data_IF_787294220176
#
_entry.id   IF_787294220176
#
_cell.length_a   1.000
_cell.length_b   1.000
_cell.length_c   1.000
_cell.angle_alpha   90.00
_cell.angle_beta   90.00
_cell.angle_gamma   90.00
#
_symmetry.space_group_name_H-M   'P 1'
#
loop_
_entity.id
_entity.type
_entity.pdbx_description
1 polymer ?
#
# COMPACT_ATOMS: atom_id res chain seq x y z
N UNK A 1 -37.76 31.74 5.06
CA UNK A 1 -36.76 32.47 4.16
C UNK A 1 -35.18 31.74 4.55
N UNK A 2 -34.96 31.26 5.95
CA UNK A 2 -33.62 30.39 6.78
C UNK A 2 -33.49 28.72 5.98
N UNK A 3 -34.28 28.40 5.79
CA UNK A 3 -34.47 26.74 5.75
C UNK A 3 -33.44 26.46 3.98
N UNK A 4 -33.86 27.34 3.02
CA UNK A 4 -32.80 27.04 1.40
C UNK A 4 -32.18 27.75 1.98
N UNK A 5 -30.82 28.35 2.61
CA UNK A 5 -29.44 28.86 2.63
C UNK A 5 -29.05 27.47 3.18
N UNK A 6 -29.74 26.98 4.06
CA UNK A 6 -29.16 25.72 5.05
C UNK A 6 -28.46 24.55 3.76
N UNK A 7 -29.73 24.35 2.84
CA UNK A 7 -29.47 23.41 1.84
C UNK A 7 -28.78 23.44 0.91
N UNK A 8 -28.40 24.61 0.19
CA UNK A 8 -28.00 24.77 -0.75
C UNK A 8 -26.15 24.78 0.09
N UNK A 9 -26.09 25.21 0.97
CA UNK A 9 -24.47 25.23 1.42
C UNK A 9 -23.77 23.98 1.85
N UNK A 10 -24.91 22.49 2.37
CA UNK A 10 -25.12 21.47 2.77
C UNK A 10 -24.81 20.32 1.16
N UNK A 11 -25.85 21.04 0.16
CA UNK A 11 -25.23 20.48 -1.18
C UNK A 11 -23.74 21.08 -1.81
N UNK A 12 -23.41 22.03 -2.07
CA UNK A 12 -22.09 22.91 -2.16
C UNK A 12 -21.20 21.84 -1.72
N UNK A 13 -21.15 21.89 -0.16
CA UNK A 13 -19.92 21.29 0.56
C UNK A 13 -19.80 19.71 0.40
N UNK A 14 -20.83 18.82 -0.14
CA UNK A 14 -20.70 17.76 -0.18
C UNK A 14 -20.28 17.06 -1.99
N UNK A 15 -20.34 18.12 -2.61
CA UNK A 15 -19.91 18.62 -4.20
C UNK A 15 -17.66 18.85 -3.84
N UNK A 16 -17.92 19.73 -3.11
CA UNK A 16 -16.62 19.78 -2.69
C UNK A 16 -15.30 18.53 -2.43
N UNK A 17 -16.31 18.40 -1.26
CA UNK A 17 -15.63 16.84 -0.75
C UNK A 17 -15.60 15.61 -1.98
N UNK A 18 -16.58 15.39 -2.44
CA UNK A 18 -16.25 14.47 -3.84
C UNK A 18 -15.66 14.78 -4.36
N UNK A 19 -15.26 16.01 -4.95
CA UNK A 19 -13.93 16.34 -5.87
C UNK A 19 -12.69 16.15 -5.48
N UNK A 20 -12.76 16.55 -4.19
CA UNK A 20 -11.35 16.36 -3.28
C UNK A 20 -11.10 14.54 -3.44
N UNK A 21 -11.69 14.53 -2.88
CA UNK A 21 -11.56 12.48 -3.05
C UNK A 21 -11.49 11.96 -4.33
N UNK A 22 -11.97 11.97 -5.73
CA UNK A 22 -11.42 11.33 -6.50
C UNK A 22 -10.21 11.96 -6.91
N UNK A 23 -10.13 13.68 -6.80
CA UNK A 23 -9.02 13.71 -7.12
C UNK A 23 -7.23 13.14 -6.77
N UNK A 24 -7.47 13.10 -5.23
CA UNK A 24 -6.42 12.02 -4.40
C UNK A 24 -7.05 10.70 -4.81
N UNK A 25 -7.87 10.10 -5.56
CA UNK A 25 -8.53 8.43 -5.96
C UNK A 25 -7.04 8.44 -7.25
N UNK A 26 -7.43 9.47 -7.78
CA UNK A 26 -6.37 9.28 -9.16
C UNK A 26 -4.90 9.81 -8.65
N UNK A 27 -4.73 10.70 -7.81
CA UNK A 27 -2.81 10.45 -7.55
C UNK A 27 -2.67 9.20 -6.92
N UNK A 28 -3.62 8.51 -6.19
CA UNK A 28 -3.02 6.98 -5.37
C UNK A 28 -3.15 5.88 -6.88
N UNK A 29 -4.13 6.35 -8.17
CA UNK A 29 -4.21 5.15 -9.27
C UNK A 29 -2.83 5.40 -9.93
N UNK A 30 -1.91 7.11 -10.19
CA UNK A 30 -0.97 7.68 -10.93
C UNK A 30 0.09 6.87 -9.75
N UNK A 31 0.32 7.03 -8.79
CA UNK A 31 1.04 6.47 -7.93
C UNK A 31 1.01 5.01 -8.24
N UNK A 32 0.33 4.43 -8.08
CA UNK A 32 0.36 2.78 -8.55
C UNK A 32 0.64 2.45 -9.71
N UNK A 33 0.81 3.27 -10.86
CA UNK A 33 0.86 3.16 -12.30
C UNK A 33 2.18 3.24 -12.60
N UNK A 34 3.05 4.22 -11.56
CA UNK A 34 4.26 4.44 -11.76
C UNK A 34 5.12 3.81 -10.76
N UNK A 35 4.86 2.86 -9.77
CA UNK A 35 4.97 1.86 -9.42
C UNK A 35 5.45 0.71 -9.86
N UNK A 36 4.57 0.63 -10.45
CA UNK A 36 3.97 -1.21 -11.75
C UNK A 36 4.54 -0.83 -12.84
N UNK A 37 5.18 0.40 -13.37
CA UNK A 37 6.16 0.73 -14.50
C UNK A 37 7.18 0.12 -13.88
N UNK A 38 7.94 0.80 -12.84
CA UNK A 38 9.12 0.74 -12.32
C UNK A 38 9.04 -0.86 -11.97
N UNK A 39 8.52 -1.38 -11.47
CA UNK A 39 8.76 -2.69 -11.19
C UNK A 39 8.86 -3.69 -12.67
N UNK A 40 7.92 -3.60 -13.68
CA UNK A 40 8.32 -4.03 -14.77
C UNK A 40 9.55 -3.71 -15.75
N UNK A 41 10.04 -2.74 -15.74
CA UNK A 41 10.71 -2.09 -16.26
C UNK A 41 12.50 -2.43 -15.55
N UNK A 42 12.43 -2.62 -14.79
CA UNK A 42 13.83 -2.47 -13.62
C UNK A 42 13.69 -3.83 -13.54
N UNK A 43 12.66 -5.06 -13.58
CA UNK A 43 13.16 -6.31 -13.70
C UNK A 43 13.81 -6.95 -12.49
N UNK A 44 13.44 -6.50 -11.00
CA UNK A 44 13.82 -6.60 -9.48
C UNK A 44 13.81 -8.14 -9.76
N UNK A 45 14.91 -9.18 -9.26
CA UNK A 45 15.26 -10.23 -9.56
C UNK A 45 16.21 -10.29 -8.70
N UNK A 46 15.65 -10.20 -7.05
CA UNK A 46 16.58 -9.55 -5.97
C UNK A 46 16.82 -11.72 -5.41
N UNK A 47 15.86 -12.18 -5.69
CA UNK A 47 16.40 -13.51 -5.73
C UNK A 47 15.80 -13.87 -4.65
N UNK A 48 15.01 -12.64 -3.40
CA UNK A 48 14.46 -12.87 -2.57
C UNK A 48 12.53 -12.66 -2.58
N UNK A 49 12.04 -13.49 -2.11
CA UNK A 49 10.61 -13.64 -1.95
C UNK A 49 9.67 -12.10 -1.47
N UNK A 50 9.10 -11.84 -2.11
CA UNK A 50 8.04 -10.61 -1.56
C UNK A 50 8.91 -9.68 -1.34
N UNK A 51 9.72 -8.92 -1.90
CA UNK A 51 10.53 -8.03 -2.24
C UNK A 51 9.79 -6.83 -2.60
N UNK A 52 9.14 -7.38 -3.85
CA UNK A 52 8.29 -6.65 -4.93
C UNK A 52 7.13 -5.91 -4.44
N UNK A 53 6.57 -6.27 -3.11
CA UNK A 53 5.62 -5.38 -1.91
C UNK A 53 6.30 -4.21 -1.46
N UNK A 54 7.86 -3.82 -1.70
CA UNK A 54 8.20 -2.95 -0.83
C UNK A 54 7.84 -1.85 -1.62
N UNK A 55 8.19 -1.99 -3.01
CA UNK A 55 8.19 -0.82 -4.38
C UNK A 55 6.94 -0.67 -4.68
N UNK A 56 5.83 -1.21 -4.21
CA UNK A 56 4.28 -0.48 -4.47
C UNK A 56 3.77 -0.15 -3.33
N UNK A 57 4.21 -0.71 -2.22
CA UNK A 57 3.17 -0.36 -0.96
C UNK A 57 3.91 0.51 -0.58
N UNK A 58 4.99 0.83 -0.47
CA UNK A 58 5.61 2.23 0.19
C UNK A 58 5.46 3.50 -0.84
N UNK A 59 5.48 3.54 -1.86
CA UNK A 59 4.95 4.67 -2.60
C UNK A 59 3.45 5.20 -2.07
N UNK A 60 2.47 3.65 -2.68
CA UNK A 60 1.07 4.07 -2.40
C UNK A 60 0.95 4.89 -1.13
N UNK A 61 1.12 3.78 -0.13
CA UNK A 61 1.10 4.35 1.09
C UNK A 61 1.14 5.36 1.13
N UNK A 62 2.28 6.19 1.13
CA UNK A 62 2.98 7.48 1.13
C UNK A 62 1.78 8.39 0.78
N UNK A 63 1.33 8.16 -0.70
CA UNK A 63 0.52 8.88 -1.48
C UNK A 63 -1.33 8.40 -0.13
N UNK A 64 -1.35 7.83 0.24
CA UNK A 64 -2.63 7.46 1.08
C UNK A 64 -2.66 8.27 2.47
N UNK A 65 -1.29 8.09 2.80
CA UNK A 65 -1.42 9.16 4.63
C UNK A 65 -0.95 10.31 4.65
N UNK A 66 -0.73 10.94 3.31
CA UNK A 66 -0.75 12.50 2.83
C UNK A 66 -2.04 12.92 2.27
N UNK A 67 -3.60 12.39 2.93
CA UNK A 67 -4.30 12.84 2.76
C UNK A 67 -5.31 12.39 1.08
N UNK A 68 -4.74 11.31 0.86
CA UNK A 68 -5.60 10.58 -0.28
C UNK A 68 -6.86 10.01 0.19
N UNK A 69 -7.52 9.23 -0.74
CA UNK A 69 -8.48 8.62 -0.56
C UNK A 69 -8.89 7.37 0.01
N UNK A 70 -10.03 6.77 0.84
CA UNK A 70 -9.93 6.23 1.90
C UNK A 70 -9.75 4.54 1.46
N UNK A 71 -9.59 4.47 0.04
CA UNK A 71 -9.28 3.38 -0.61
C UNK A 71 -8.06 3.48 -1.70
N UNK A 72 -7.12 5.04 -1.57
CA UNK A 72 -6.28 4.86 -2.12
C UNK A 72 -5.27 3.90 -2.17
N UNK A 73 -5.08 2.67 -1.51
CA UNK A 73 -4.11 1.93 -1.47
C UNK A 73 -4.31 0.60 -2.13
N UNK A 74 -5.56 0.89 -1.61
CA UNK A 74 -6.66 -0.89 -2.70
C UNK A 74 -6.28 -0.38 -3.90
N UNK A 75 -6.72 1.12 -4.72
CA UNK A 75 -6.72 1.47 -5.91
C UNK A 75 -5.48 1.29 -6.91
N UNK A 76 -4.47 1.91 -5.81
CA UNK A 76 -3.28 2.31 -6.18
C UNK A 76 -2.32 0.93 -6.41
N UNK A 77 -2.50 0.20 -5.41
CA UNK A 77 -1.84 -1.47 -5.61
C UNK A 77 -2.70 -2.23 -6.89
N UNK A 78 -3.93 -2.42 -6.97
CA UNK A 78 -4.64 -2.66 -7.94
C UNK A 78 -4.02 -2.11 -9.36
N UNK A 79 -3.66 -0.54 -9.86
CA UNK A 79 -3.54 -0.46 -10.59
C UNK A 79 -1.67 -0.40 -10.87
N UNK A 80 -0.88 -0.82 -9.50
CA UNK A 80 0.23 -1.04 -9.72
C UNK A 80 0.45 -2.82 -10.46
N UNK A 81 -0.44 -3.64 -9.86
CA UNK A 81 -0.71 -5.02 -10.55
C UNK A 81 -1.27 -5.11 -11.70
N UNK A 82 -2.00 -4.21 -12.45
CA UNK A 82 -2.28 -4.23 -13.24
C UNK A 82 -1.19 -3.63 -14.37
N UNK A 83 -0.97 -2.68 -14.31
CA UNK A 83 0.28 -2.44 -15.11
C UNK A 83 1.01 -3.60 -15.30
N UNK A 84 2.18 -3.49 -13.92
CA UNK A 84 3.16 -4.48 -14.11
C UNK A 84 2.67 -6.15 -15.06
N UNK A 85 1.48 -6.20 -14.80
CA UNK A 85 1.26 -7.26 -15.65
C UNK A 85 1.18 -7.44 -17.35
N UNK A 86 0.42 -5.90 -17.70
CA UNK A 86 0.24 -5.05 -19.22
C UNK A 86 1.68 -5.42 -19.72
N UNK A 87 2.59 -5.30 -19.05
CA UNK A 87 4.26 -5.18 -19.38
C UNK A 87 4.61 -6.59 -19.16
N UNK A 88 3.83 -8.03 -18.92
CA UNK A 88 4.81 -8.93 -18.82
C UNK A 88 5.67 -9.35 -17.67
N UNK A 89 5.55 -8.45 -16.69
CA UNK A 89 6.27 -8.76 -15.48
C UNK A 89 5.00 -9.32 -14.53
N UNK A 90 5.39 -9.88 -13.51
CA UNK A 90 4.20 -10.52 -12.56
C UNK A 90 4.58 -10.19 -11.20
N UNK A 91 3.36 -8.87 -10.80
CA UNK A 91 3.22 -8.67 -9.28
C UNK A 91 2.59 -9.96 -8.56
N UNK A 92 2.82 -10.33 -7.70
CA UNK A 92 2.40 -11.41 -6.52
C UNK A 92 1.57 -12.37 -7.45
N UNK A 93 2.20 -12.97 -8.36
CA UNK A 93 1.81 -14.08 -9.49
C UNK A 93 0.63 -13.47 -10.15
N UNK A 94 0.95 -12.42 -11.37
CA UNK A 94 -0.24 -12.24 -12.27
C UNK A 94 -1.56 -11.86 -11.99
N UNK A 95 -2.67 -12.59 -12.44
CA UNK A 95 -3.83 -12.18 -12.36
C UNK A 95 -4.55 -13.14 -11.81
N UNK A 96 -3.87 -13.93 -10.93
CA UNK A 96 -4.62 -14.68 -9.75
C UNK A 96 -4.13 -14.01 -8.61
N UNK A 97 -3.29 -12.93 -8.79
CA UNK A 97 -2.74 -12.26 -7.52
C UNK A 97 -2.91 -10.69 -7.34
N UNK A 98 -3.90 -10.61 -8.34
CA UNK A 98 -4.59 -9.40 -8.16
C UNK A 98 -5.65 -9.23 -7.04
N UNK A 99 -6.34 -10.32 -6.86
CA UNK A 99 -7.15 -10.22 -6.16
C UNK A 99 -6.44 -10.08 -4.13
N UNK A 100 -5.37 -10.79 -4.41
CA UNK A 100 -4.78 -10.98 -3.04
C UNK A 100 -4.07 -9.39 -3.05
N UNK A 101 -3.63 -8.66 -4.00
CA UNK A 101 -3.16 -7.32 -3.99
C UNK A 101 -4.13 -6.41 -3.47
N UNK A 102 -5.72 -6.67 -4.03
CA UNK A 102 -6.58 -6.11 -3.62
C UNK A 102 -7.05 -5.80 -1.77
N UNK A 103 -6.97 -7.34 -1.78
CA UNK A 103 -7.02 -7.45 0.13
C UNK A 103 -5.75 -7.06 0.92
N UNK A 104 -4.61 -6.89 0.66
CA UNK A 104 -3.60 -6.39 0.88
C UNK A 104 -3.79 -4.75 1.37
N UNK A 105 -4.32 -4.29 -0.55
CA UNK A 105 -4.62 -2.88 0.18
C UNK A 105 -5.76 -2.61 1.07
N UNK A 106 -6.75 -3.56 1.13
CA UNK A 106 -8.04 -3.15 2.12
C UNK A 106 -7.19 -3.26 3.56
N UNK A 107 -6.51 -4.09 3.53
CA UNK A 107 -5.55 -4.30 5.42
C UNK A 107 -4.69 -2.96 5.49
N UNK A 108 -4.40 -2.24 4.44
CA UNK A 108 -3.76 -1.03 4.37
C UNK A 108 -4.89 0.07 4.91
N UNK A 109 -5.92 0.46 3.76
CA UNK A 109 -6.65 1.36 3.84
C UNK A 109 -7.46 1.31 5.16
N UNK A 110 -7.43 -0.15 5.89
CA UNK A 110 -8.67 0.05 6.83
C UNK A 110 -7.35 0.64 8.00
N UNK A 111 -6.30 0.36 8.33
CA UNK A 111 -5.30 0.26 9.19
C UNK A 111 -5.16 1.69 9.13
N UNK A 112 -4.93 2.31 8.30
CA UNK A 112 -4.99 4.07 8.04
C UNK A 112 -6.35 5.03 8.42
N UNK A 113 -7.25 4.43 7.86
CA UNK A 113 -8.67 4.77 8.41
C UNK A 113 -9.01 4.98 9.70
N UNK A 114 -8.53 3.69 10.38
CA UNK A 114 -8.38 3.65 12.09
C UNK A 114 -7.17 4.23 12.70
N UNK A 115 -6.29 4.93 12.27
CA UNK A 115 -4.94 5.94 12.55
C UNK A 115 -5.51 7.02 12.57
N UNK A 116 -6.24 7.48 11.25
CA UNK A 116 -7.28 9.09 11.41
C UNK A 116 -7.98 9.08 11.97
N UNK A 117 -8.53 7.94 12.64
CA UNK A 117 -9.86 8.18 13.68
C UNK A 117 -9.17 8.16 15.17
N UNK A 118 -8.60 7.56 15.14
CA UNK A 118 -7.92 7.13 16.33
C UNK A 118 -7.01 8.78 16.77
N UNK A 119 -6.40 9.45 15.96
CA UNK A 119 -5.20 10.84 15.77
C UNK A 119 -4.12 9.72 16.45
N UNK A 120 -3.69 8.96 16.03
CA UNK A 120 -2.58 7.96 16.51
C UNK A 120 -1.59 8.56 15.64
N UNK A 121 0.09 9.04 16.27
CA UNK A 121 0.76 9.89 16.04
C UNK A 121 1.96 9.23 16.42
N UNK A 122 3.10 9.59 16.62
CA UNK A 122 4.39 9.01 16.61
C UNK A 122 4.91 8.09 16.52
N UNK A 123 5.39 6.91 17.50
CA UNK A 123 6.01 5.89 17.22
C UNK A 123 5.28 4.61 17.27
N UNK A 124 3.99 4.99 17.63
CA UNK A 124 2.77 4.02 17.37
C UNK A 124 2.04 3.77 16.09
N UNK A 125 2.00 4.90 15.69
CA UNK A 125 1.65 5.66 14.15
C UNK A 125 3.12 4.31 13.27
N UNK A 126 4.07 4.34 13.63
CA UNK A 126 5.76 3.30 12.94
C UNK A 126 5.09 2.36 13.09
N UNK A 127 4.79 1.63 14.43
CA UNK A 127 4.63 0.23 14.69
C UNK A 127 3.57 -0.56 13.91
N UNK A 128 2.13 0.15 14.26
CA UNK A 128 1.23 -0.20 13.75
C UNK A 128 1.17 -0.36 12.27
N UNK A 129 1.73 0.77 11.52
CA UNK A 129 1.94 0.29 10.01
C UNK A 129 3.01 -0.57 9.57
N UNK A 130 3.80 -0.59 10.34
CA UNK A 130 4.81 -2.24 9.90
C UNK A 130 4.41 -3.30 10.34
N UNK A 131 3.34 -3.63 11.60
CA UNK A 131 2.64 -4.54 11.67
C UNK A 131 1.73 -5.25 10.53
N UNK A 132 0.72 -3.45 9.65
CA UNK A 132 -0.12 -3.83 8.87
C UNK A 132 0.52 -4.01 7.27
N UNK A 133 1.51 -3.93 7.24
CA UNK A 133 2.75 -4.02 5.78
C UNK A 133 2.88 -5.37 5.68
N UNK A 134 3.26 -6.14 6.96
CA UNK A 134 3.24 -7.34 7.41
C UNK A 134 2.29 -8.47 6.71
N UNK A 135 1.44 -7.90 7.45
CA UNK A 135 -0.41 -8.42 7.64
C UNK A 135 -0.72 -8.89 5.79
N UNK A 136 -0.47 -7.50 5.37
CA UNK A 136 -0.38 -7.04 3.69
C UNK A 136 -0.13 -7.94 2.77
N UNK A 137 1.60 -8.24 3.25
CA UNK A 137 2.35 -8.70 2.54
C UNK A 137 2.44 -10.79 2.39
N UNK A 138 2.02 -10.78 3.75
CA UNK A 138 1.39 -12.27 3.75
C UNK A 138 0.35 -12.44 3.49
N UNK A 139 -0.69 -12.06 3.41
CA UNK A 139 -1.64 -12.00 2.26
C UNK A 139 -1.34 -12.44 0.81
N UNK A 140 -0.28 -12.04 0.12
CA UNK A 140 0.14 -12.17 -1.07
C UNK A 140 1.49 -13.72 -1.24
N UNK A 141 1.62 -13.91 -0.17
CA UNK A 141 2.44 -15.35 0.41
C UNK A 141 0.55 -16.39 0.07
N UNK A 142 0.24 -15.94 0.60
CA UNK A 142 -0.53 -17.79 0.62
C UNK A 142 -1.52 -17.63 -0.50
N UNK A 143 -1.24 -17.14 -1.39
CA UNK A 143 -1.05 -17.98 -3.11
C UNK A 143 -0.47 -18.93 -3.50
N UNK A 144 1.19 -19.00 -3.02
CA UNK A 144 2.02 -20.02 -2.77
C UNK A 144 1.26 -21.16 -2.57
N UNK A 145 1.02 -20.71 -1.04
CA UNK A 145 0.38 -22.13 0.12
C UNK A 145 -0.85 -22.71 -0.69
N UNK A 146 -1.73 -22.15 -1.23
CA UNK A 146 -2.94 -22.71 -2.57
C UNK A 146 -2.78 -22.78 -3.41
N UNK A 147 -1.98 -22.77 -4.57
CA UNK A 147 -1.20 -23.01 -5.67
C UNK A 147 -0.22 -23.53 -5.35
N UNK A 148 0.35 -25.22 -5.48
CA UNK A 148 1.77 -25.11 -5.44
C UNK A 148 2.27 -25.58 -6.80
N UNK A 149 2.97 -24.60 -7.09
CA UNK A 149 3.64 -24.36 -8.29
C UNK A 149 5.17 -24.85 -8.12
N UNK A 150 5.22 -26.22 -8.35
CA UNK A 150 6.10 -27.14 -8.37
C UNK A 150 7.01 -27.05 -7.46
N UNK A 151 8.17 -28.04 -7.43
CA UNK A 151 9.36 -28.23 -6.29
C UNK A 151 10.13 -27.04 -6.28
N UNK A 152 9.91 -26.14 -5.56
CA UNK A 152 10.50 -25.09 -4.96
C UNK A 152 12.09 -25.25 -4.61
N UNK A 153 13.35 -25.48 -5.90
CA UNK A 153 14.88 -25.96 -4.90
C UNK A 153 15.54 -25.31 -3.90
N UNK A 154 14.83 -24.08 -3.43
CA UNK A 154 15.69 -23.07 -2.87
C UNK A 154 15.41 -23.25 -0.90
N UNK A 155 16.73 -24.88 -0.94
CA UNK A 155 17.03 -24.84 0.76
C UNK A 155 18.06 -24.33 0.62
N UNK A 156 18.28 -22.77 1.71
CA UNK A 156 19.04 -21.75 1.15
C UNK A 156 19.44 -21.85 3.24
N UNK A 157 20.71 -21.51 3.33
CA UNK A 157 20.85 -22.12 4.88
C UNK A 157 20.24 -22.96 5.71
N UNK A 158 20.13 -24.29 5.12
CA UNK A 158 19.53 -25.53 6.31
C UNK A 158 17.89 -24.92 6.39
N UNK A 159 17.37 -23.73 6.20
CA UNK A 159 15.64 -23.05 6.30
C UNK A 159 15.43 -23.77 5.52
N UNK A 160 13.60 -24.51 5.64
CA UNK A 160 13.29 -25.36 5.04
C UNK A 160 12.51 -23.78 3.97
N UNK A 161 12.29 -23.85 2.78
CA UNK A 161 12.02 -22.94 2.17
C UNK A 161 10.63 -21.85 2.58
N UNK A 162 9.94 -22.19 3.41
CA UNK A 162 8.98 -21.80 3.63
C UNK A 162 9.00 -20.84 4.88
N UNK A 163 10.15 -21.00 5.31
CA UNK A 163 10.41 -19.97 6.55
C UNK A 163 11.19 -18.55 6.19
N UNK A 164 11.89 -19.51 5.04
CA UNK A 164 12.40 -18.44 4.48
C UNK A 164 11.37 -17.18 4.09
N UNK A 165 11.02 -18.11 3.41
CA UNK A 165 9.55 -16.86 2.59
C UNK A 165 8.79 -16.00 3.81
N UNK A 166 8.55 -16.35 4.36
CA UNK A 166 7.60 -16.32 5.69
C UNK A 166 8.61 -14.68 6.34
N UNK A 167 9.92 -15.27 6.70
CA UNK A 167 10.83 -14.02 7.28
C UNK A 167 10.48 -12.95 5.93
N UNK A 168 10.77 -13.25 4.68
CA UNK A 168 11.46 -12.55 3.49
C UNK A 168 10.07 -11.22 3.34
N UNK A 169 9.11 -12.08 3.54
CA UNK A 169 7.79 -11.15 3.03
C UNK A 169 7.69 -10.52 4.45
N UNK A 170 7.42 -10.81 5.31
CA UNK A 170 7.66 -10.09 6.90
C UNK A 170 8.58 -9.63 6.88
N UNK A 171 9.94 -9.11 6.53
CA UNK A 171 10.80 -8.35 6.60
C UNK A 171 10.34 -6.91 5.07
N UNK A 172 10.38 -7.28 4.28
CA UNK A 172 9.47 -6.56 2.91
C UNK A 172 8.67 -5.61 3.59
N UNK A 173 7.42 -6.61 4.06
CA UNK A 173 6.59 -5.79 4.53
C UNK A 173 6.02 -4.77 5.47
N UNK A 174 7.17 -4.90 6.66
CA UNK A 174 7.54 -4.32 7.54
C UNK A 174 7.80 -3.16 7.29
N UNK A 175 9.09 -3.11 6.63
CA UNK A 175 9.72 -2.04 5.96
C UNK A 175 9.08 -0.96 4.93
N UNK A 176 8.31 -1.54 4.15
CA UNK A 176 7.39 -1.06 3.62
C UNK A 176 6.57 -0.17 4.39
N UNK A 177 5.92 -0.38 5.54
CA UNK A 177 5.14 0.11 6.22
C UNK A 177 5.84 1.34 7.40
N UNK A 178 6.98 0.59 7.66
CA UNK A 178 7.98 1.86 8.19
C UNK A 178 8.26 3.01 7.73
N UNK A 179 8.91 3.09 6.25
CA UNK A 179 9.21 3.93 5.41
C UNK A 179 8.28 4.85 5.22
N UNK A 180 6.89 4.47 4.65
CA UNK A 180 5.69 5.09 4.91
C UNK A 180 5.56 6.13 5.92
N UNK A 181 5.10 5.79 6.96
CA UNK A 181 5.25 6.18 8.12
C UNK A 181 6.41 7.06 9.02
N UNK A 182 7.52 7.09 8.43
CA UNK A 182 8.85 8.08 8.93
C UNK A 182 8.79 8.90 7.55
N UNK A 183 8.22 8.67 6.37
CA UNK A 183 8.52 9.55 5.44
C UNK A 183 7.39 11.00 5.84
N UNK A 184 6.25 10.54 6.15
CA UNK A 184 5.17 10.85 7.06
C UNK A 184 5.51 12.24 7.66
N UNK A 185 6.10 11.16 9.20
CA UNK A 185 6.52 12.39 10.22
C UNK A 185 7.28 13.53 9.74
N UNK A 186 8.42 12.99 8.60
CA UNK A 186 9.41 13.77 8.60
C UNK A 186 9.11 15.15 8.12
N UNK A 187 7.68 15.33 7.32
CA UNK A 187 7.46 16.22 6.98
C UNK A 187 6.67 16.81 7.42
N UNK A 188 5.84 16.31 8.66
CA UNK A 188 5.04 17.24 9.64
C UNK A 188 5.85 18.01 10.68
N UNK A 189 6.90 17.38 11.21
CA UNK A 189 7.97 18.33 11.47
C UNK A 189 8.37 19.16 11.32
N UNK A 190 8.87 18.82 9.67
CA UNK A 190 9.61 20.28 9.00
C UNK A 190 8.70 21.73 8.85
N UNK A 191 7.66 21.33 8.79
CA UNK A 191 6.08 22.10 8.73
C UNK A 191 5.99 22.96 9.49
N UNK A 192 6.51 22.28 11.31
CA UNK A 192 6.02 23.03 12.13
C UNK A 192 7.70 23.69 12.66
N UNK A 193 8.36 23.24 12.25
CA UNK A 193 10.27 24.41 12.34
C UNK A 193 9.78 25.47 11.46
N UNK A 194 9.17 25.73 10.19
CA UNK A 194 9.13 26.95 8.78
C UNK A 194 7.64 27.68 9.16
N UNK A 195 7.19 27.39 10.17
CA UNK A 195 5.89 28.15 11.09
C UNK A 195 6.08 28.73 12.37
N UNK A 196 7.34 28.28 13.00
CA UNK A 196 7.86 29.48 14.28
C UNK A 196 9.26 30.09 14.09
#
# INVERSE_FOLDING_TARGET
>A
MLGSLSIVKKVNLHSIIQRHQFKMLLVSISVGIMSGLFIALVRLNLGMPGHKAFFWMTPVLIARLRGGCKIGTTAGGLFAALTTYSFGANLAGGVIGMPLIAVAGMILDWTVNHIEKNNISGWLLVLILGFAGIAANLVCLSKRMILPTGLDPHFILGVSGFWFRLCSYSFFGSLAGIIAAISVKLKINKQLYENN
#
